data_IF_419851962790
#
_entry.id   IF_419851962790
#
_cell.length_a   1.000
_cell.length_b   1.000
_cell.length_c   1.000
_cell.angle_alpha   90.00
_cell.angle_beta   90.00
_cell.angle_gamma   90.00
#
_symmetry.space_group_name_H-M   'P 1'
#
loop_
_entity.id
_entity.type
_entity.pdbx_description
1 polymer ?
#
# COMPACT_ATOMS: atom_id res chain seq x y z
N UNK A 1 21.56 1.50 25.29
CA UNK A 1 19.77 1.44 25.80
C UNK A 1 19.64 0.35 24.70
N UNK A 2 19.08 -0.84 25.22
CA UNK A 2 18.90 -1.55 24.10
C UNK A 2 17.30 -1.46 23.56
N UNK A 3 16.79 -1.01 22.20
CA UNK A 3 15.78 -0.55 21.28
C UNK A 3 14.80 -1.48 21.89
N UNK A 4 13.72 -1.44 22.83
CA UNK A 4 13.23 -2.60 23.20
C UNK A 4 11.89 -2.27 22.56
N UNK A 5 11.51 -3.30 21.49
CA UNK A 5 10.20 -3.47 20.17
C UNK A 5 9.27 -2.96 21.50
N UNK A 6 8.22 -2.65 20.55
CA UNK A 6 6.46 -2.24 21.09
C UNK A 6 5.75 -3.19 20.24
N UNK A 7 4.96 -3.99 21.31
CA UNK A 7 3.24 -4.65 20.55
C UNK A 7 2.89 -3.10 19.88
N UNK A 8 2.25 -4.07 18.61
CA UNK A 8 1.27 -2.86 17.86
C UNK A 8 0.08 -3.65 17.24
N UNK A 9 -0.75 -3.36 17.39
CA UNK A 9 -2.03 -4.04 16.66
C UNK A 9 -2.87 -3.07 15.36
N UNK A 10 -2.80 -3.39 14.33
CA UNK A 10 -2.53 -2.63 12.95
C UNK A 10 -3.56 -3.42 12.23
N UNK A 11 -4.94 -2.93 11.86
CA UNK A 11 -5.51 -2.74 10.28
C UNK A 11 -4.60 -2.73 9.32
N UNK A 12 -4.29 -3.79 8.73
CA UNK A 12 -3.93 -3.56 7.29
C UNK A 12 -4.69 -3.11 6.73
N UNK A 13 -4.50 -1.36 5.78
CA UNK A 13 -4.95 -0.82 4.70
C UNK A 13 -4.21 -1.17 3.70
N UNK A 14 -3.25 -1.06 3.46
CA UNK A 14 -1.85 -0.79 2.04
C UNK A 14 -1.35 -2.18 2.28
N UNK A 15 -0.96 -2.63 0.90
CA UNK A 15 0.35 -3.59 0.37
C UNK A 15 0.52 -3.13 -0.99
N UNK A 16 1.71 -2.52 -1.13
CA UNK A 16 2.37 -2.21 -1.92
C UNK A 16 2.87 -3.67 -2.97
N UNK A 17 3.22 -3.25 -4.37
CA UNK A 17 3.64 -3.98 -5.58
C UNK A 17 4.83 -4.69 -4.85
N UNK A 18 5.22 -6.00 -4.46
CA UNK A 18 6.56 -6.45 -4.90
C UNK A 18 7.71 -5.61 -5.66
N UNK A 19 9.07 -5.47 -5.01
CA UNK A 19 9.97 -4.71 -5.52
C UNK A 19 10.63 -6.26 -5.59
N UNK A 20 11.95 -5.86 -6.07
CA UNK A 20 13.59 -6.53 -6.16
C UNK A 20 14.43 -5.64 -5.40
N UNK A 21 14.73 -6.80 -4.38
CA UNK A 21 15.34 -6.94 -3.22
C UNK A 21 16.67 -7.33 -3.02
N UNK A 22 17.74 -6.69 -3.03
CA UNK A 22 19.02 -7.53 -3.03
C UNK A 22 19.30 -8.11 -1.81
N UNK A 23 18.64 -7.72 -0.56
CA UNK A 23 18.92 -8.11 0.86
C UNK A 23 18.00 -9.27 1.42
N UNK A 24 16.35 -8.94 0.24
CA UNK A 24 15.20 -9.90 0.98
C UNK A 24 15.10 -10.56 0.37
N UNK A 25 15.22 -10.51 -1.40
CA UNK A 25 15.00 -11.30 -2.72
C UNK A 25 13.79 -10.17 -3.05
N UNK A 26 12.95 -10.15 -2.30
CA UNK A 26 11.47 -8.80 -2.91
C UNK A 26 11.14 -8.50 -1.46
N UNK A 27 10.39 -6.83 -1.53
CA UNK A 27 10.09 -6.30 -0.07
C UNK A 27 8.79 -5.69 -0.73
N UNK A 28 7.99 -5.86 0.47
CA UNK A 28 6.38 -4.62 -0.01
C UNK A 28 6.21 -3.85 1.12
N UNK A 29 6.22 -2.98 0.95
CA UNK A 29 5.86 -1.87 2.15
C UNK A 29 4.10 -2.25 2.64
N UNK A 30 3.90 -2.78 3.55
CA UNK A 30 3.18 -2.42 4.61
C UNK A 30 2.71 -1.18 5.28
N UNK A 31 1.35 -0.77 4.64
CA UNK A 31 0.65 0.40 5.87
C UNK A 31 -0.36 -0.16 6.36
N UNK A 32 -0.96 0.37 7.59
CA UNK A 32 -2.31 -0.05 8.30
C UNK A 32 -2.29 1.32 9.25
N UNK A 33 -3.47 0.70 10.17
CA UNK A 33 -3.88 1.85 10.87
C UNK A 33 -3.71 1.47 12.08
N UNK A 34 -3.00 1.96 13.53
CA UNK A 34 -2.38 1.67 14.71
C UNK A 34 -3.84 1.40 15.36
N UNK A 35 -3.94 0.56 16.16
CA UNK A 35 -5.48 0.16 16.81
C UNK A 35 -5.50 0.36 18.60
N UNK A 36 -4.29 -0.29 18.44
CA UNK A 36 -3.61 -0.23 20.56
C UNK A 36 -3.84 1.15 21.12
N UNK A 37 -3.38 2.21 20.45
CA UNK A 37 -2.87 3.80 21.31
C UNK A 37 -4.09 4.83 21.86
N UNK A 38 -5.59 4.39 21.34
CA UNK A 38 -6.59 5.18 21.50
C UNK A 38 -7.15 6.07 20.70
N UNK A 39 -5.85 6.43 19.76
CA UNK A 39 -6.23 6.96 18.36
C UNK A 39 -5.66 6.47 17.17
N UNK A 40 -6.55 6.34 15.83
CA UNK A 40 -5.96 6.36 14.73
C UNK A 40 -4.93 6.34 13.84
N UNK A 41 -3.73 6.17 14.13
CA UNK A 41 -2.15 6.33 13.50
C UNK A 41 -1.85 5.58 12.42
N UNK A 42 -1.40 6.73 11.14
CA UNK A 42 -0.43 5.76 10.35
C UNK A 42 0.81 4.91 10.91
N UNK A 43 0.92 3.88 10.42
CA UNK A 43 1.85 2.76 10.99
C UNK A 43 2.70 2.24 9.23
N UNK A 44 3.60 2.78 9.06
CA UNK A 44 4.49 1.85 7.72
C UNK A 44 5.36 0.86 8.52
N UNK A 45 5.28 -0.15 7.71
CA UNK A 45 6.08 -1.17 8.03
C UNK A 45 6.77 -1.89 7.30
N UNK A 46 8.02 -1.80 7.54
CA UNK A 46 8.89 -1.63 5.92
C UNK A 46 10.41 -2.38 6.29
N UNK A 47 11.02 -3.50 6.11
CA UNK A 47 10.86 -4.42 4.94
C UNK A 47 10.12 -4.94 4.96
N UNK A 48 8.83 -5.63 4.27
CA UNK A 48 8.40 -7.04 4.73
C UNK A 48 8.37 -8.07 3.28
N UNK A 49 9.32 -9.18 3.55
CA UNK A 49 9.57 -10.02 2.27
C UNK A 49 8.38 -10.80 2.31
N UNK A 50 7.52 -10.42 2.30
CA UNK A 50 5.79 -11.01 2.19
C UNK A 50 5.53 -12.25 1.41
N UNK A 51 6.42 -12.24 0.15
CA UNK A 51 6.09 -13.19 -0.53
C UNK A 51 6.93 -14.66 -0.52
N UNK A 52 8.18 -14.42 0.86
CA UNK A 52 8.48 -15.47 1.54
C UNK A 52 8.13 -16.11 2.29
N UNK A 53 7.25 -15.58 3.15
CA UNK A 53 6.59 -15.81 4.42
C UNK A 53 5.72 -17.17 4.10
N UNK A 54 5.73 -18.29 5.50
CA UNK A 54 5.14 -19.37 5.40
C UNK A 54 3.56 -18.83 5.66
N UNK A 55 3.11 -20.22 5.13
CA UNK A 55 1.10 -19.66 4.81
C UNK A 55 1.01 -19.34 6.32
N UNK A 56 1.06 -19.47 7.59
CA UNK A 56 1.16 -18.73 8.91
C UNK A 56 1.12 -17.69 9.61
N UNK A 57 1.68 -16.73 8.30
CA UNK A 57 2.07 -15.75 8.60
C UNK A 57 1.71 -14.65 7.65
N UNK A 58 0.87 -15.18 6.35
CA UNK A 58 0.13 -14.17 4.96
C UNK A 58 -0.49 -14.06 5.69
N UNK A 59 -1.13 -12.35 5.71
CA UNK A 59 -2.40 -11.51 5.91
C UNK A 59 -2.52 -11.45 4.50
N UNK A 60 -3.89 -10.53 4.61
CA UNK A 60 -4.90 -9.92 3.16
C UNK A 60 -4.48 -8.61 3.87
N UNK A 61 -5.07 -7.91 2.59
CA UNK A 61 -5.33 -6.31 3.07
C UNK A 61 -7.30 -6.30 4.23
N UNK A 62 -7.65 -5.65 5.25
CA UNK A 62 -8.06 -5.68 5.85
C UNK A 62 -8.08 -6.54 6.98
N UNK A 63 -6.91 -7.05 7.10
CA UNK A 63 -6.97 -7.75 8.01
C UNK A 63 -6.06 -7.04 9.57
N UNK A 64 -7.15 -7.20 10.64
CA UNK A 64 -5.88 -6.59 11.74
C UNK A 64 -4.74 -7.88 12.56
N UNK A 65 -3.73 -7.24 12.49
CA UNK A 65 -2.39 -7.68 12.44
C UNK A 65 -2.19 -7.78 14.00
N UNK A 66 -1.50 -8.13 14.70
CA UNK A 66 -0.71 -8.02 15.76
C UNK A 66 0.82 -8.52 15.78
N UNK A 67 2.03 -7.57 15.79
CA UNK A 67 3.36 -7.75 16.02
C UNK A 67 3.97 -6.98 17.01
N UNK A 68 5.34 -7.15 17.34
CA UNK A 68 6.61 -6.92 17.50
C UNK A 68 6.69 -5.43 16.46
N UNK A 69 7.29 -4.17 16.93
CA UNK A 69 7.56 -3.30 15.84
C UNK A 69 8.42 -2.75 16.67
N UNK A 70 9.65 -2.17 15.84
CA UNK A 70 10.60 -1.27 16.17
C UNK A 70 10.80 0.04 15.39
N UNK A 71 11.42 1.23 16.08
CA UNK A 71 12.02 2.38 15.35
C UNK A 71 12.53 2.01 14.35
N UNK A 72 12.21 2.69 12.76
CA UNK A 72 13.58 2.10 11.52
C UNK A 72 14.49 3.50 12.03
N UNK A 73 15.96 3.16 12.13
CA UNK A 73 16.60 4.07 12.25
C UNK A 73 17.46 4.55 10.73
N UNK A 74 17.21 3.78 9.99
CA UNK A 74 17.11 4.40 8.69
C UNK A 74 16.19 5.31 8.05
N UNK A 75 15.04 5.26 8.48
CA UNK A 75 14.04 6.44 8.13
C UNK A 75 13.38 7.05 9.57
N UNK A 76 13.61 8.54 9.45
CA UNK A 76 13.26 9.30 10.69
C UNK A 76 11.90 9.43 10.21
N UNK A 77 10.82 8.79 9.65
CA UNK A 77 9.39 9.46 9.40
C UNK A 77 9.26 9.04 11.03
N UNK A 78 8.17 9.47 11.55
CA UNK A 78 7.08 8.81 12.49
C UNK A 78 6.43 7.73 12.85
N UNK A 79 6.02 7.76 11.31
CA UNK A 79 5.21 6.32 11.18
C UNK A 79 6.17 5.17 10.79
N UNK A 80 7.55 5.10 10.84
CA UNK A 80 8.18 4.08 10.29
C UNK A 80 8.60 3.52 10.74
N UNK A 81 8.41 2.18 11.04
CA UNK A 81 8.83 0.85 11.69
C UNK A 81 9.05 -0.40 11.10
N UNK A 82 10.46 -1.21 11.71
CA UNK A 82 10.94 -2.24 11.49
C UNK A 82 9.66 -3.69 11.97
N UNK A 83 9.09 -4.39 10.92
CA UNK A 83 8.31 -5.48 11.98
C UNK A 83 9.15 -6.03 12.26
N UNK A 84 8.94 -6.90 13.29
CA UNK A 84 9.56 -8.69 13.74
C UNK A 84 8.56 -9.60 13.17
N UNK A 85 9.30 -9.78 12.29
CA UNK A 85 8.54 -10.89 11.10
C UNK A 85 8.11 -12.22 12.01
N UNK A 86 8.70 -13.02 13.04
CA UNK A 86 8.42 -14.04 13.74
C UNK A 86 6.74 -13.79 14.76
N UNK A 87 7.20 -12.43 14.78
CA UNK A 87 5.89 -11.93 15.57
C UNK A 87 4.69 -11.09 15.01
N UNK A 88 4.39 -12.01 13.66
CA UNK A 88 3.22 -11.23 12.82
C UNK A 88 1.79 -12.47 13.28
N UNK A 89 0.74 -11.92 14.03
CA UNK A 89 -0.30 -12.76 14.09
C UNK A 89 -1.56 -12.52 13.71
N UNK A 90 -2.24 -12.80 13.00
CA UNK A 90 -3.43 -12.75 12.09
C UNK A 90 -4.59 -12.54 13.00
N UNK A 91 -5.20 -11.89 13.97
CA UNK A 91 -6.08 -11.83 14.70
C UNK A 91 -7.64 -11.99 14.08
N UNK A 92 -7.89 -11.57 13.09
CA UNK A 92 -9.37 -11.32 12.43
C UNK A 92 -8.93 -10.53 11.02
N UNK A 93 -10.35 -10.76 10.05
CA UNK A 93 -10.07 -10.34 9.01
C UNK A 93 -11.50 -9.77 8.56
N UNK A 94 -11.36 -8.38 8.07
CA UNK A 94 -12.65 -7.15 7.85
C UNK A 94 -13.08 -7.48 6.73
N UNK A 95 -13.93 -8.30 6.55
CA UNK A 95 -14.75 -8.69 5.21
C UNK A 95 -15.57 -7.60 4.33
N UNK A 96 -16.20 -7.03 5.07
CA UNK A 96 -17.50 -6.13 4.45
C UNK A 96 -16.77 -4.89 4.78
N UNK A 97 -17.12 -3.52 4.10
CA UNK A 97 -16.78 -1.87 4.26
C UNK A 97 -17.44 -1.79 5.69
N UNK A 98 -18.54 -2.76 5.88
CA UNK A 98 -19.05 -2.03 7.60
C UNK A 98 -18.42 -2.61 8.40
N UNK A 99 -17.76 -3.69 8.70
CA UNK A 99 -16.43 -4.18 8.93
C UNK A 99 -15.56 -3.08 9.57
N UNK A 100 -15.16 -3.07 8.22
CA UNK A 100 -13.65 -1.69 7.95
C UNK A 100 -13.57 -0.15 8.56
N UNK A 101 -15.01 0.26 8.20
CA UNK A 101 -15.35 1.75 8.41
C UNK A 101 -15.61 2.31 9.53
N UNK A 102 -15.48 1.12 10.98
CA UNK A 102 -15.64 1.45 12.60
C UNK A 102 -13.78 1.69 12.59
N UNK A 103 -13.15 1.39 11.86
CA UNK A 103 -11.54 1.59 12.03
C UNK A 103 -10.87 2.69 11.58
N UNK A 104 -11.38 3.19 10.55
CA UNK A 104 -10.64 4.24 9.50
C UNK A 104 -11.82 5.46 9.50
N UNK A 105 -12.62 5.46 10.00
CA UNK A 105 -13.86 7.04 10.32
C UNK A 105 -12.77 8.39 10.73
N UNK A 106 -12.11 7.37 11.92
CA UNK A 106 -11.46 8.79 12.73
C UNK A 106 -9.67 8.64 11.87
N UNK A 107 -9.69 8.23 11.00
CA UNK A 107 -8.48 8.24 10.45
C UNK A 107 -8.40 9.93 10.00
N UNK A 108 -7.66 10.47 10.80
CA UNK A 108 -7.47 12.36 9.84
C UNK A 108 -7.34 12.19 8.20
N UNK A 109 -8.05 13.02 7.96
CA UNK A 109 -7.96 13.28 6.23
C UNK A 109 -6.83 14.15 5.75
N UNK A 110 -6.50 14.34 4.87
CA UNK A 110 -5.36 14.94 4.14
C UNK A 110 -5.81 15.55 3.06
N UNK A 111 -5.08 16.15 2.20
CA UNK A 111 -4.64 16.05 0.83
C UNK A 111 -3.26 15.94 0.18
N UNK A 112 -3.35 15.62 -0.96
CA UNK A 112 -1.71 15.38 -1.35
C UNK A 112 -1.32 16.68 -1.62
N UNK A 113 -1.98 17.83 -1.67
CA UNK A 113 -0.81 18.94 -1.86
C UNK A 113 -0.41 19.19 -0.28
N UNK A 114 -0.88 18.60 0.60
CA UNK A 114 -0.54 19.11 2.04
C UNK A 114 0.58 17.70 2.17
N UNK A 115 0.32 16.60 1.86
CA UNK A 115 1.54 15.34 1.87
C UNK A 115 2.58 16.36 1.30
N UNK A 116 2.38 16.81 0.17
CA UNK A 116 3.73 17.39 -0.94
C UNK A 116 4.18 18.63 0.00
N UNK A 117 3.56 19.33 0.60
CA UNK A 117 4.39 21.09 1.18
C UNK A 117 4.88 20.03 2.28
N UNK A 118 3.80 19.55 3.14
CA UNK A 118 4.72 18.94 4.79
C UNK A 118 6.18 17.72 4.51
N UNK A 119 6.43 17.67 3.14
CA UNK A 119 7.63 16.92 2.87
C UNK A 119 8.34 17.55 1.58
N UNK A 120 8.11 18.94 1.81
CA UNK A 120 9.15 19.83 0.51
C UNK A 120 10.41 20.19 1.67
N UNK A 121 11.45 19.81 1.25
CA UNK A 121 12.86 20.29 2.51
C UNK A 121 12.88 19.81 3.23
N UNK A 122 11.84 18.57 3.64
CA UNK A 122 11.79 17.75 4.90
C UNK A 122 11.64 16.15 4.61
N UNK A 123 12.18 15.64 4.30
CA UNK A 123 12.74 13.76 4.03
C UNK A 123 11.91 13.43 5.20
N UNK A 124 11.46 13.97 6.42
CA UNK A 124 11.17 12.99 7.16
C UNK A 124 9.52 13.48 7.79
N UNK A 125 9.08 14.60 7.35
CA UNK A 125 8.04 14.61 6.98
C UNK A 125 6.65 13.49 6.73
N UNK A 126 5.31 13.66 6.94
CA UNK A 126 4.46 12.70 6.86
C UNK A 126 4.30 12.29 4.89
N UNK A 127 4.32 10.57 5.20
CA UNK A 127 4.65 9.80 4.08
C UNK A 127 3.56 9.16 3.87
N UNK A 128 2.37 8.94 4.61
CA UNK A 128 1.21 8.18 4.51
C UNK A 128 -0.44 9.14 4.82
N UNK A 129 -1.09 9.08 4.63
CA UNK A 129 -2.38 9.48 4.55
C UNK A 129 -3.66 9.26 3.57
N UNK A 130 -4.95 9.20 4.32
CA UNK A 130 -6.10 9.43 3.65
C UNK A 130 -6.49 10.17 2.78
N UNK A 131 -6.31 10.42 1.69
CA UNK A 131 -6.80 11.26 0.62
C UNK A 131 -8.08 11.68 -0.17
N UNK A 132 -9.46 12.20 0.59
CA UNK A 132 -10.29 12.40 -0.47
C UNK A 132 -10.43 12.53 -1.85
N UNK A 133 -10.96 12.26 -2.83
CA UNK A 133 -10.35 12.79 -3.99
C UNK A 133 -11.66 13.11 -4.68
N UNK A 134 -11.66 14.37 -5.08
CA UNK A 134 -12.75 15.45 -5.85
C UNK A 134 -12.88 14.71 -6.99
N UNK A 135 -12.06 14.61 -8.23
CA UNK A 135 -12.95 13.92 -9.12
C UNK A 135 -11.46 13.25 -9.73
N UNK A 136 -11.34 12.45 -10.52
CA UNK A 136 -10.36 11.88 -11.48
C UNK A 136 -11.36 12.26 -13.09
N UNK A 137 -9.71 12.49 -13.42
CA UNK A 137 -10.37 13.31 -14.88
C UNK A 137 -9.50 11.81 -16.09
N UNK A 138 -8.80 11.48 -15.54
CA UNK A 138 -8.51 10.24 -16.46
C UNK A 138 -7.90 9.10 -15.69
N UNK A 139 -7.57 7.83 -16.12
CA UNK A 139 -6.95 6.90 -16.23
C UNK A 139 -5.71 6.54 -16.95
N UNK A 140 -4.73 6.80 -16.85
CA UNK A 140 -3.77 6.01 -17.74
C UNK A 140 -3.00 5.21 -18.16
N UNK A 141 -2.43 4.92 -19.00
CA UNK A 141 -1.75 3.17 -19.04
C UNK A 141 -0.53 3.47 -19.75
N UNK A 142 0.44 3.13 -19.26
CA UNK A 142 1.49 3.03 -19.98
C UNK A 142 2.32 1.38 -20.37
N UNK A 143 2.78 0.85 -20.91
CA UNK A 143 3.63 -0.22 -21.03
C UNK A 143 4.62 -0.70 -19.96
N UNK A 144 4.88 -1.69 -18.93
CA UNK A 144 6.24 -1.26 -18.09
C UNK A 144 7.49 -1.91 -18.65
N UNK A 145 8.34 -0.70 -18.46
CA UNK A 145 9.81 -1.59 -19.13
C UNK A 145 10.28 -3.01 -18.77
N UNK A 146 9.03 -3.99 -18.26
CA UNK A 146 10.05 -4.75 -17.56
C UNK A 146 10.75 -4.72 -16.16
N UNK A 147 11.27 -5.18 -16.01
CA UNK A 147 12.55 -5.43 -14.56
C UNK A 147 13.81 -5.34 -15.42
N UNK A 148 14.55 -4.17 -15.08
CA UNK A 148 16.18 -3.95 -16.15
C UNK A 148 16.87 -5.53 -15.22
N UNK A 149 17.85 -6.19 -15.80
CA UNK A 149 18.83 -6.26 -15.88
C UNK A 149 19.72 -6.81 -14.10
N UNK A 150 19.65 -5.79 -13.40
CA UNK A 150 19.94 -5.68 -12.39
C UNK A 150 18.82 -6.36 -11.51
N UNK A 151 17.57 -5.52 -11.55
CA UNK A 151 16.90 -6.04 -10.91
C UNK A 151 16.32 -8.03 -11.09
N UNK A 152 16.37 -7.95 -12.30
CA UNK A 152 16.55 -9.92 -12.73
C UNK A 152 17.45 -10.35 -12.21
N UNK A 153 18.82 -10.10 -11.83
CA UNK A 153 19.96 -10.80 -11.37
C UNK A 153 19.56 -10.55 -9.59
N UNK A 154 19.09 -9.74 -8.86
CA UNK A 154 18.52 -9.75 -7.55
C UNK A 154 17.62 -10.39 -7.58
N UNK A 155 16.43 -10.70 -8.55
CA UNK A 155 15.47 -11.59 -8.58
C UNK A 155 15.79 -13.36 -8.52
N UNK A 156 17.13 -13.07 -9.12
CA UNK A 156 17.35 -14.89 -9.90
C UNK A 156 18.49 -14.94 -8.43
N UNK A 157 19.20 -14.40 -8.22
CA UNK A 157 19.90 -14.66 -6.62
C UNK A 157 18.99 -15.23 -5.47
N UNK A 158 18.02 -14.77 -5.16
CA UNK A 158 17.05 -14.98 -4.03
C UNK A 158 16.80 -15.97 -4.66
N UNK A 159 16.30 -16.03 -5.38
CA UNK A 159 15.51 -17.73 -5.91
C UNK A 159 16.21 -19.10 -5.26
N UNK A 160 18.02 -19.11 -5.93
CA UNK A 160 18.89 -19.67 -5.79
C UNK A 160 19.32 -19.54 -4.01
N UNK A 161 19.31 -18.60 -3.27
CA UNK A 161 19.78 -19.09 -1.93
C UNK A 161 18.33 -19.69 -1.05
N UNK A 162 17.22 -19.15 -1.52
CA UNK A 162 16.09 -20.22 -0.40
C UNK A 162 16.82 -21.97 -1.07
N UNK A 163 16.52 -21.87 -2.36
CA UNK A 163 16.82 -23.52 -2.97
C UNK A 163 18.39 -24.05 -2.47
N UNK A 164 19.24 -23.17 -2.21
CA UNK A 164 20.67 -24.03 -1.42
C UNK A 164 20.04 -23.91 0.19
N UNK A 165 19.31 -23.39 1.36
CA UNK A 165 19.49 -23.54 2.18
C UNK A 165 17.61 -24.12 2.48
N UNK A 166 17.24 -24.96 2.00
CA UNK A 166 16.23 -25.85 2.21
C UNK A 166 15.17 -25.75 3.18
N UNK A 167 14.85 -24.40 3.51
CA UNK A 167 13.92 -24.27 4.91
C UNK A 167 12.40 -23.49 4.85
N UNK A 168 12.69 -23.03 3.54
CA UNK A 168 11.26 -21.91 3.26
C UNK A 168 10.33 -22.31 1.92
N UNK A 169 9.32 -22.13 1.90
CA UNK A 169 8.58 -21.99 0.20
C UNK A 169 9.13 -21.05 -0.76
N UNK A 170 10.13 -21.19 -1.84
CA UNK A 170 10.45 -20.64 -2.78
C UNK A 170 9.21 -20.26 -3.31
N UNK A 171 9.15 -18.54 -3.12
CA UNK A 171 7.95 -18.25 -3.64
C UNK A 171 7.80 -18.35 -5.85
N UNK A 172 7.62 -18.29 -6.04
CA UNK A 172 7.08 -18.32 -7.75
C UNK A 172 7.91 -17.36 -8.15
N UNK A 173 9.08 -17.09 -9.52
CA UNK A 173 9.77 -15.96 -10.03
C UNK A 173 8.94 -14.66 -10.06
N UNK A 174 9.78 -13.93 -9.47
CA UNK A 174 8.97 -12.09 -9.32
C UNK A 174 8.48 -11.73 -11.28
N UNK A 175 7.64 -11.49 -11.35
CA UNK A 175 6.82 -11.09 -12.63
C UNK A 175 7.28 -9.19 -12.55
N UNK A 176 7.10 -8.39 -13.45
CA UNK A 176 6.49 -7.18 -13.84
C UNK A 176 5.60 -7.09 -13.83
N UNK A 177 4.10 -6.28 -13.57
CA UNK A 177 3.35 -6.04 -14.28
C UNK A 177 3.05 -5.33 -15.65
N UNK A 178 2.44 -5.76 -16.22
CA UNK A 178 2.13 -5.00 -17.60
C UNK A 178 2.19 -4.11 -17.85
N UNK A 179 1.20 -3.14 -17.09
CA UNK A 179 1.08 -1.86 -17.07
C UNK A 179 1.72 -1.02 -15.76
N UNK A 180 1.98 0.18 -16.41
CA UNK A 180 2.17 1.55 -15.40
C UNK A 180 0.45 2.36 -15.42
N UNK A 181 0.03 1.75 -14.02
CA UNK A 181 -1.48 2.63 -14.31
C UNK A 181 -1.16 3.66 -13.55
N UNK A 182 -1.73 5.05 -13.87
CA UNK A 182 -2.20 6.77 -13.28
C UNK A 182 -3.35 7.22 -12.98
N UNK A 183 -4.01 8.09 -12.24
CA UNK A 183 -4.90 8.66 -12.47
C UNK A 183 -4.41 10.26 -12.37
N UNK A 184 -5.05 10.43 -13.40
CA UNK A 184 -5.37 11.88 -13.06
C UNK A 184 -6.14 12.59 -12.13
N UNK A 185 -6.20 13.58 -11.34
CA UNK A 185 -6.92 13.59 -10.16
C UNK A 185 -6.77 14.47 -9.39
N UNK A 186 -7.94 15.39 -8.80
CA UNK A 186 -7.57 16.35 -7.73
C UNK A 186 -8.39 15.82 -6.31
N UNK A 187 -7.66 16.46 -5.51
CA UNK A 187 -7.58 16.28 -3.92
C UNK A 187 -8.68 17.60 -3.53
N UNK A 188 -9.01 16.94 -2.14
CA UNK A 188 -10.00 18.13 -1.30
C UNK A 188 -9.13 19.53 -1.21
N UNK A 189 -8.08 19.85 -1.50
CA UNK A 189 -7.32 20.60 -0.88
C UNK A 189 -8.14 22.02 -2.19
N UNK A 190 -8.78 22.78 -1.47
CA UNK A 190 -9.39 24.15 -2.25
C UNK A 190 -8.35 24.75 -3.74
N UNK A 191 -7.09 24.52 -3.27
CA UNK A 191 -5.97 25.01 -4.64
C UNK A 191 -5.72 24.30 -5.43
N UNK A 192 -6.43 22.91 -5.29
CA UNK A 192 -5.27 21.53 -6.20
C UNK A 192 -5.63 21.71 -7.35
N UNK A 193 -4.69 22.31 -8.04
CA UNK A 193 -4.46 22.31 -9.72
C UNK A 193 -5.07 20.86 -10.23
N UNK A 194 -4.81 19.61 -9.91
CA UNK A 194 -4.73 18.26 -10.23
C UNK A 194 -3.25 17.48 -9.93
N UNK A 195 -3.16 16.40 -10.05
CA UNK A 195 -2.26 15.67 -9.60
C UNK A 195 -1.96 14.37 -10.48
N UNK A 196 -0.75 13.60 -10.27
CA UNK A 196 -1.00 12.51 -11.12
C UNK A 196 -0.21 11.06 -10.54
N UNK A 197 -0.94 10.31 -10.26
CA UNK A 197 -0.33 9.34 -8.87
C UNK A 197 -0.35 7.66 -9.51
N UNK A 198 0.95 7.56 -9.60
CA UNK A 198 1.25 5.88 -10.04
C UNK A 198 0.40 5.05 -9.10
N UNK A 199 -0.20 3.96 -9.23
CA UNK A 199 -1.21 3.66 -8.53
C UNK A 199 -0.31 1.73 -8.46
N UNK A 200 0.05 2.23 -7.39
CA UNK A 200 1.48 0.59 -6.34
C UNK A 200 0.72 -0.35 -5.80
N UNK A 201 -0.62 -0.21 -5.34
CA UNK A 201 -1.26 -0.95 -5.07
C UNK A 201 -1.04 -2.51 -5.78
N UNK A 202 -0.71 -3.66 -4.50
CA UNK A 202 -0.53 -4.92 -4.74
C UNK A 202 -1.78 -5.51 -5.29
N UNK A 203 -2.60 -5.38 -5.30
CA UNK A 203 -4.15 -5.63 -5.84
C UNK A 203 -4.11 -5.86 -7.57
N UNK A 204 -3.55 -4.48 -7.96
CA UNK A 204 -3.26 -4.04 -9.09
C UNK A 204 -2.48 -4.82 -9.64
N UNK A 205 -1.50 -4.82 -9.13
CA UNK A 205 -0.67 -6.09 -9.90
C UNK A 205 -0.89 -7.68 -9.88
N UNK A 206 -1.99 -8.07 -8.94
CA UNK A 206 -2.49 -9.10 -9.01
C UNK A 206 -3.72 -9.23 -10.52
N UNK A 207 -3.95 -8.07 -10.13
CA UNK A 207 -5.58 -8.28 -11.15
C UNK A 207 -4.24 -8.28 -12.94
N UNK A 208 -3.92 -7.50 -12.59
CA UNK A 208 -2.47 -7.95 -14.42
C UNK A 208 -2.86 -9.39 -14.37
N UNK A 209 -2.15 -9.49 -13.25
CA UNK A 209 -1.44 -11.13 -13.42
C UNK A 209 -2.68 -11.95 -13.98
N UNK A 210 -3.82 -12.23 -13.09
CA UNK A 210 -4.88 -12.80 -13.79
C UNK A 210 -5.38 -12.43 -14.82
N UNK A 211 -5.09 -11.19 -16.11
CA UNK A 211 -5.65 -11.09 -16.98
C UNK A 211 -4.19 -10.71 -17.99
N UNK A 212 -3.42 -11.70 -17.62
CA UNK A 212 -2.50 -12.00 -18.79
C UNK A 212 -2.75 -12.78 -19.87
N UNK A 213 -3.80 -13.48 -20.11
CA UNK A 213 -4.31 -14.22 -21.50
C UNK A 213 -4.95 -13.60 -22.13
N UNK A 214 -5.44 -12.05 -21.81
CA UNK A 214 -6.55 -11.07 -21.97
C UNK A 214 -5.58 -10.37 -23.29
N UNK A 215 -6.33 -9.66 -23.86
CA UNK A 215 -5.53 -8.42 -25.22
C UNK A 215 -5.46 -7.48 -24.10
N UNK A 216 -4.58 -6.33 -24.64
CA UNK A 216 -4.54 -5.29 -24.12
C UNK A 216 -5.37 -4.43 -23.80
N UNK A 217 -6.08 -4.19 -25.51
CA UNK A 217 -8.05 -3.14 -24.66
C UNK A 217 -8.46 -4.03 -23.50
N UNK A 218 -8.38 -5.48 -23.64
CA UNK A 218 -9.85 -6.28 -23.05
C UNK A 218 -8.83 -5.77 -21.17
N UNK A 219 -8.15 -6.24 -21.30
CA UNK A 219 -7.29 -5.91 -19.78
C UNK A 219 -7.39 -4.44 -18.99
N UNK A 220 -7.15 -3.68 -20.28
CA UNK A 220 -6.98 -1.93 -19.50
C UNK A 220 -8.67 -1.95 -19.34
N UNK A 221 -9.67 -2.34 -20.59
CA UNK A 221 -10.91 -1.98 -20.12
C UNK A 221 -11.68 -2.38 -18.63
N UNK A 222 -11.08 -3.92 -18.25
CA UNK A 222 -11.60 -4.87 -16.95
C UNK A 222 -11.07 -3.88 -15.54
N UNK A 223 -9.50 -3.34 -16.01
CA UNK A 223 -9.13 -2.42 -14.88
C UNK A 223 -10.01 -1.31 -14.53
N UNK A 224 -10.31 -0.37 -15.33
CA UNK A 224 -11.12 0.69 -16.01
C UNK A 224 -12.23 0.29 -15.03
N UNK A 225 -12.78 -0.61 -15.65
CA UNK A 225 -14.39 -0.78 -14.94
C UNK A 225 -14.02 -1.37 -13.19
N UNK A 226 -12.80 -2.00 -12.53
CA UNK A 226 -13.38 -1.97 -11.03
C UNK A 226 -12.58 -0.72 -10.89
N UNK A 227 -11.22 -0.29 -11.34
CA UNK A 227 -10.42 0.79 -10.03
C UNK A 227 -11.12 2.41 -10.97
N UNK A 228 -11.75 2.64 -11.64
CA UNK A 228 -12.36 3.80 -12.26
C UNK A 228 -13.91 3.48 -11.86
N UNK A 229 -14.48 2.62 -12.80
CA UNK A 229 -16.35 2.69 -12.93
C UNK A 229 -16.55 2.01 -11.21
N UNK A 230 -16.52 1.02 -10.92
CA UNK A 230 -16.59 0.53 -9.35
C UNK A 230 -16.65 1.34 -8.04
N UNK A 231 -14.98 1.63 -8.29
CA UNK A 231 -14.80 2.15 -7.38
C UNK A 231 -14.93 3.77 -7.08
N UNK A 232 -15.11 4.24 -7.84
CA UNK A 232 -15.15 5.59 -7.87
C UNK A 232 -17.05 5.93 -8.42
N UNK A 233 -17.74 4.79 -8.43
CA UNK A 233 -19.20 5.04 -9.00
C UNK A 233 -19.82 6.29 -7.77
N UNK A 234 -20.99 6.88 -7.98
CA UNK A 234 -21.54 8.26 -7.42
C UNK A 234 -22.37 7.61 -5.67
N UNK A 235 -22.16 6.54 -5.95
CA UNK A 235 -22.40 5.88 -4.45
C UNK A 235 -21.48 5.26 -3.57
N UNK A 236 -19.96 5.73 -3.64
CA UNK A 236 -19.09 5.66 -3.15
C UNK A 236 -18.52 6.85 -2.53
N UNK A 237 -17.87 6.58 -1.30
CA UNK A 237 -17.05 7.63 -0.71
C UNK A 237 -15.99 7.35 -1.05
N UNK A 238 -15.09 7.85 -1.60
CA UNK A 238 -13.40 7.66 -2.36
C UNK A 238 -12.33 8.28 -1.99
N UNK A 239 -11.37 7.88 -1.10
CA UNK A 239 -10.63 8.29 -1.25
C UNK A 239 -9.10 7.56 -1.62
N UNK A 240 -8.24 8.12 -1.57
CA UNK A 240 -6.91 7.59 -1.77
C UNK A 240 -6.20 6.77 -0.51
N UNK A 241 -5.43 5.78 -0.48
CA UNK A 241 -4.38 5.34 0.19
C UNK A 241 -3.14 6.21 0.08
N UNK A 242 -2.74 7.31 0.16
CA UNK A 242 -1.26 7.69 -0.55
C UNK A 242 -0.38 7.58 0.04
N UNK A 243 0.72 7.67 -0.54
CA UNK A 243 2.19 7.37 0.52
C UNK A 243 3.49 7.48 -0.54
N UNK A 244 4.91 8.21 0.08
CA UNK A 244 5.53 8.07 -0.88
C UNK A 244 6.53 6.91 -1.09
N UNK A 245 8.08 7.18 -1.38
CA UNK A 245 8.72 6.63 -1.72
C UNK A 245 9.75 6.23 -0.54
N UNK A 246 10.29 5.03 -0.12
CA UNK A 246 11.87 4.86 0.67
C UNK A 246 13.10 5.80 0.61
N UNK A 247 13.16 6.09 -0.75
CA UNK A 247 14.10 6.71 -1.23
C UNK A 247 14.02 8.70 -1.07
N UNK A 248 14.46 8.76 -0.07
CA UNK A 248 14.67 10.35 0.64
C UNK A 248 14.78 11.31 -0.36
N UNK A 249 15.41 10.89 -1.58
CA UNK A 249 15.28 12.26 -3.11
C UNK A 249 13.95 12.44 -3.45
N UNK A 250 13.29 11.42 -3.18
CA UNK A 250 11.41 11.05 -3.88
C UNK A 250 10.67 10.98 -2.81
N UNK A 251 10.84 11.65 -1.72
CA UNK A 251 9.56 11.51 -0.41
C UNK A 251 8.74 12.50 -1.08
N UNK A 252 9.06 13.91 -1.65
CA UNK A 252 8.31 14.98 -2.17
C UNK A 252 6.86 14.28 -2.98
N UNK A 253 7.60 12.98 -3.74
CA UNK A 253 6.49 12.57 -4.91
C UNK A 253 5.73 11.11 -4.24
N UNK A 254 4.53 11.78 -4.51
CA UNK A 254 3.53 10.55 -3.63
C UNK A 254 2.86 9.94 -4.84
N UNK A 255 2.58 8.74 -4.24
CA UNK A 255 1.46 7.38 -4.99
C UNK A 255 0.25 6.95 -4.49
N UNK A 256 -0.82 6.76 -5.33
CA UNK A 256 -1.83 6.02 -4.45
C UNK A 256 -1.23 4.27 -4.81
N UNK A 257 -1.72 3.79 -2.63
CA UNK A 257 -0.97 2.88 -2.81
C UNK A 257 -2.86 1.74 -2.16
N UNK A 258 -3.56 2.69 -2.54
CA UNK A 258 -5.07 1.88 -2.59
C UNK A 258 -6.15 2.48 -2.47
N UNK A 259 -7.60 2.20 -2.49
CA UNK A 259 -8.38 3.05 -2.75
C UNK A 259 -9.06 2.75 -1.44
N UNK A 260 -9.73 3.31 -0.95
CA UNK A 260 -10.78 3.39 0.12
C UNK A 260 -12.10 3.52 -0.52
N UNK A 261 -13.18 2.91 -0.82
CA UNK A 261 -14.32 3.34 -1.34
C UNK A 261 -15.40 2.51 -0.76
N UNK A 262 -16.05 2.86 0.52
CA UNK A 262 -17.42 2.15 1.44
C UNK A 262 -19.02 3.16 0.29
N UNK A 263 -19.93 2.55 0.64
CA UNK A 263 -20.86 3.11 0.05
C UNK A 263 -21.28 4.40 1.10
N UNK A 264 -21.57 5.26 0.42
CA UNK A 264 -21.73 6.30 1.05
C UNK A 264 -22.88 6.44 2.42
N UNK A 265 -23.83 5.59 2.44
CA UNK A 265 -24.34 4.99 3.52
C UNK A 265 -23.79 4.19 4.57
N UNK A 266 -22.67 3.32 4.15
CA UNK A 266 -22.22 2.69 4.88
C UNK A 266 -21.07 3.90 5.93
N UNK A 267 -20.80 4.38 5.18
CA UNK A 267 -19.45 5.58 5.57
C UNK A 267 -20.37 6.65 6.36
N UNK A 268 -21.83 6.63 6.34
CA UNK A 268 -22.60 8.04 7.39
C UNK A 268 -23.46 7.30 8.16
N UNK A 269 -23.53 5.81 8.21
CA UNK A 269 -24.51 5.35 9.24
C UNK A 269 -24.13 5.00 10.63
N UNK A 270 -22.80 5.34 11.36
CA UNK A 270 -21.93 5.62 12.20
C UNK A 270 -22.33 7.11 13.15
N UNK A 271 -22.67 7.72 12.38
CA UNK A 271 -22.92 9.21 12.81
C UNK A 271 -24.02 9.65 14.23
N UNK A 272 -24.40 8.48 14.97
CA UNK A 272 -25.66 8.58 15.91
C UNK A 272 -25.00 8.55 16.84
N UNK A 273 -24.17 8.25 17.78
CA UNK A 273 -23.89 8.63 18.97
C UNK A 273 -22.60 9.52 19.21
#
# INVERSE_FOLDING_TARGET
MAIRGETARVVVTVKTSPQPSAKYGDTVCVAGIRIDGGRSEWIRLYPIPFRYFGAERKFAKYDIIELTVRRRHEDGRNESYSPEWDSIETIEHLHTWADRVPYLRDVDQTSTCELQSGTAGNPNGPSLGLVPVLDVSKMEFEDHPGWTVAEQSKISNALSQVDLFGNGSVPPRLESPRFKVRYRYRCSDPRCTGHQGQILDWEMTELQRHLKSDSDATAKRKITQKYLEMMFASKRHTSFYMGNFENARRREKFSVLGVYYPERSTASTLSLF
#
